data_IF_696563012332
#
_entry.id   IF_696563012332
#
_cell.length_a   1.000
_cell.length_b   1.000
_cell.length_c   1.000
_cell.angle_alpha   90.00
_cell.angle_beta   90.00
_cell.angle_gamma   90.00
#
_symmetry.space_group_name_H-M   'P 1'
#
loop_
_entity.id
_entity.type
_entity.pdbx_description
1 polymer ?
#
# COMPACT_ATOMS: atom_id res chain seq x y z
N UNK A 1 40.01 14.26 21.85
CA UNK A 1 38.55 13.92 21.64
C UNK A 1 37.66 13.83 20.77
N UNK A 2 37.85 12.55 19.65
CA UNK A 2 37.01 12.74 18.69
C UNK A 2 35.64 13.08 18.77
N UNK A 3 34.79 13.70 18.28
CA UNK A 3 33.46 13.67 18.09
C UNK A 3 32.80 12.53 17.15
N UNK A 4 32.17 11.35 18.23
CA UNK A 4 31.00 10.60 17.66
C UNK A 4 30.12 11.37 16.58
N UNK A 5 30.66 11.43 15.62
CA UNK A 5 29.89 11.65 13.89
C UNK A 5 28.17 11.61 14.88
N UNK A 6 28.18 12.75 13.68
CA UNK A 6 26.72 13.62 13.36
C UNK A 6 25.65 12.57 11.79
N UNK A 7 26.61 11.21 11.79
CA UNK A 7 25.94 10.41 11.00
C UNK A 7 24.38 10.30 11.25
N UNK A 8 23.33 10.60 10.16
CA UNK A 8 22.09 10.18 9.98
C UNK A 8 21.20 9.02 10.19
N UNK A 9 20.79 8.84 11.20
CA UNK A 9 20.19 7.52 11.18
C UNK A 9 19.94 6.14 10.00
N UNK A 10 20.42 5.12 9.51
CA UNK A 10 19.76 4.40 8.78
C UNK A 10 19.29 2.68 9.61
N UNK A 11 18.53 2.19 8.92
CA UNK A 11 17.58 1.02 9.02
C UNK A 11 18.61 0.18 9.27
N UNK A 12 18.73 -0.23 10.27
CA UNK A 12 19.39 -1.80 10.76
C UNK A 12 19.16 -2.79 9.35
N UNK A 13 20.25 -2.86 8.82
CA UNK A 13 20.77 -3.93 7.33
C UNK A 13 19.51 -5.55 7.76
N UNK A 14 18.78 -5.97 6.90
CA UNK A 14 17.87 -7.61 7.23
C UNK A 14 18.48 -7.70 5.70
N UNK A 15 19.26 -8.84 6.20
CA UNK A 15 19.66 -10.26 5.34
C UNK A 15 18.75 -11.23 4.58
N UNK A 16 17.67 -11.17 6.05
CA UNK A 16 16.76 -12.25 5.64
C UNK A 16 15.47 -11.83 4.53
N UNK A 17 15.61 -10.33 4.48
CA UNK A 17 13.94 -9.41 3.50
C UNK A 17 14.24 -10.05 2.36
N UNK A 18 13.26 -10.92 1.44
CA UNK A 18 12.75 -11.41 0.26
C UNK A 18 13.07 -10.09 -1.00
N UNK A 19 14.14 -9.94 -1.80
CA UNK A 19 13.65 -9.40 -3.09
C UNK A 19 12.28 -9.01 -3.42
N UNK A 20 11.68 -8.01 -3.64
CA UNK A 20 10.09 -7.67 -3.85
C UNK A 20 9.31 -9.09 -4.71
N UNK A 21 9.09 -9.62 -3.83
CA UNK A 21 8.05 -10.99 -4.48
C UNK A 21 7.19 -11.09 -5.16
N UNK A 22 6.77 -9.94 -5.28
CA UNK A 22 5.31 -9.39 -6.02
C UNK A 22 6.06 -9.11 -8.02
N UNK A 23 6.70 -8.64 -7.86
CA UNK A 23 7.37 -8.80 -9.72
C UNK A 23 7.61 -10.31 -10.50
N UNK A 24 7.77 -11.08 -9.32
CA UNK A 24 7.63 -12.53 -10.43
C UNK A 24 5.76 -12.60 -10.63
N UNK A 25 5.67 -13.99 -11.34
CA UNK A 25 4.23 -14.57 -11.08
C UNK A 25 3.77 -14.95 -10.13
N UNK A 26 3.15 -14.66 -8.91
CA UNK A 26 3.07 -15.35 -7.64
C UNK A 26 1.51 -15.92 -7.59
N UNK A 27 0.76 -17.12 -7.13
CA UNK A 27 -0.37 -17.59 -6.86
C UNK A 27 -0.08 -17.53 -5.73
N UNK A 28 -1.52 -16.98 -4.82
CA UNK A 28 -1.23 -17.22 -3.56
C UNK A 28 -3.06 -17.36 -3.21
N UNK A 29 -3.14 -17.95 -1.79
CA UNK A 29 -4.86 -17.99 -1.62
C UNK A 29 -4.96 -16.43 -0.37
N UNK A 30 -5.65 -15.55 -0.68
CA UNK A 30 -6.55 -14.70 -0.23
C UNK A 30 -7.90 -14.67 0.70
N UNK A 31 -7.61 -14.30 1.41
CA UNK A 31 -9.01 -14.07 2.65
C UNK A 31 -9.10 -12.75 2.89
N UNK A 32 -10.92 -12.63 2.35
CA UNK A 32 -11.59 -11.22 2.54
C UNK A 32 -11.94 -11.11 4.02
N UNK A 33 -11.31 -9.57 4.30
CA UNK A 33 -12.07 -9.34 5.84
C UNK A 33 -12.62 -8.29 5.92
N UNK A 34 -13.04 -7.57 7.02
CA UNK A 34 -13.64 -6.28 7.39
C UNK A 34 -12.25 -5.26 7.66
N UNK A 35 -12.08 -4.25 6.71
CA UNK A 35 -10.95 -3.59 7.19
C UNK A 35 -11.42 -2.45 8.49
N UNK A 36 -10.17 -2.86 9.20
CA UNK A 36 -10.12 -1.56 10.64
C UNK A 36 -10.75 -0.14 10.38
N UNK A 37 -11.38 0.32 10.79
CA UNK A 37 -11.73 1.89 10.82
C UNK A 37 -10.40 2.71 11.27
N UNK A 38 -10.14 4.29 9.92
CA UNK A 38 -8.99 4.53 10.44
C UNK A 38 -9.57 5.13 11.29
N UNK A 39 -8.10 5.24 12.03
CA UNK A 39 -7.77 5.90 12.88
C UNK A 39 -8.13 7.34 12.85
N UNK A 40 -9.01 8.32 13.28
CA UNK A 40 -8.97 9.61 13.34
C UNK A 40 -7.67 10.37 14.50
N UNK A 41 -7.35 9.54 14.82
CA UNK A 41 -6.09 9.50 15.55
C UNK A 41 -5.09 9.38 15.19
N UNK A 42 -3.33 9.29 15.39
CA UNK A 42 -2.17 8.28 15.39
C UNK A 42 -2.47 6.97 15.81
N UNK A 43 -2.19 6.17 15.30
CA UNK A 43 -2.84 4.37 15.30
C UNK A 43 -1.57 4.32 16.37
N UNK A 44 -1.86 4.33 18.21
CA UNK A 44 -1.05 4.51 19.25
C UNK A 44 -0.59 2.77 18.69
N UNK A 45 1.16 2.90 18.93
CA UNK A 45 1.80 1.13 18.80
C UNK A 45 1.28 0.44 19.53
N UNK A 46 1.07 -0.76 19.31
CA UNK A 46 0.46 -2.15 20.27
C UNK A 46 1.84 -1.88 21.43
N UNK A 47 2.91 -1.79 21.24
CA UNK A 47 4.13 -1.75 22.12
C UNK A 47 4.67 -0.97 22.55
N UNK A 48 5.02 -0.79 23.74
CA UNK A 48 5.65 0.53 24.13
C UNK A 48 6.99 1.21 23.81
N UNK A 49 6.53 2.10 22.93
CA UNK A 49 7.48 3.01 21.74
C UNK A 49 8.39 3.95 22.66
N UNK A 50 9.17 3.73 23.62
CA UNK A 50 10.67 4.43 23.52
C UNK A 50 10.86 4.47 22.47
N UNK A 51 11.63 5.50 22.06
CA UNK A 51 11.58 6.47 20.68
C UNK A 51 13.06 5.75 20.51
N UNK A 52 14.03 4.77 20.96
CA UNK A 52 14.74 3.58 21.06
C UNK A 52 14.58 2.80 20.31
N UNK A 53 13.05 1.76 20.66
CA UNK A 53 13.14 0.56 20.28
C UNK A 53 12.73 0.14 18.68
N UNK A 54 12.25 1.44 17.80
CA UNK A 54 12.26 1.18 16.57
C UNK A 54 13.67 2.09 15.47
N UNK A 55 14.77 1.81 16.60
CA UNK A 55 16.08 2.26 15.76
C UNK A 55 16.68 0.80 15.90
N UNK A 56 16.51 0.03 16.77
CA UNK A 56 17.36 -1.22 17.03
C UNK A 56 16.63 -2.23 16.00
N UNK A 57 14.93 -2.67 15.89
CA UNK A 57 15.01 -3.36 15.35
C UNK A 57 14.79 -3.59 13.20
N UNK A 58 15.64 -4.27 13.04
CA UNK A 58 15.28 -4.83 11.52
C UNK A 58 13.70 -4.58 10.82
N UNK A 59 13.63 -4.30 9.49
CA UNK A 59 12.19 -3.80 9.08
C UNK A 59 11.48 -5.64 9.00
N UNK A 60 11.94 -6.70 8.71
CA UNK A 60 11.56 -7.71 8.72
C UNK A 60 11.09 -8.42 10.32
N UNK A 61 11.73 -7.85 11.28
CA UNK A 61 11.51 -7.85 13.03
C UNK A 61 9.91 -7.21 13.14
N UNK A 62 10.18 -6.05 12.54
CA UNK A 62 9.26 -5.16 12.94
C UNK A 62 7.78 -5.74 12.01
N UNK A 63 8.05 -6.42 10.89
CA UNK A 63 6.74 -7.09 10.14
C UNK A 63 6.32 -8.41 10.88
N UNK A 64 7.12 -8.96 11.62
CA UNK A 64 7.21 -10.10 12.38
C UNK A 64 6.25 -10.02 13.93
N UNK A 65 7.04 -8.62 14.30
CA UNK A 65 6.15 -8.66 15.67
C UNK A 65 4.98 -7.67 15.39
N UNK A 66 4.61 -7.12 14.54
CA UNK A 66 3.06 -6.13 13.89
C UNK A 66 2.64 -6.67 13.38
N UNK A 67 1.68 -7.75 13.89
CA UNK A 67 0.35 -7.97 12.44
C UNK A 67 -0.51 -6.56 12.49
N UNK A 68 -0.82 -7.16 11.24
CA UNK A 68 -1.89 -6.08 10.47
C UNK A 68 -3.03 -5.82 12.06
N UNK A 69 -3.68 -4.88 11.99
CA UNK A 69 -5.00 -4.15 12.52
C UNK A 69 -6.13 -4.87 12.27
N UNK A 70 -6.95 -5.25 13.44
CA UNK A 70 -7.85 -6.19 12.97
C UNK A 70 -9.09 -5.16 12.97
N UNK A 71 -10.04 -5.33 12.57
CA UNK A 71 -11.62 -5.11 12.99
C UNK A 71 -12.02 -4.70 14.45
N UNK A 72 -12.19 -3.76 14.94
CA UNK A 72 -12.99 -3.73 16.06
C UNK A 72 -14.08 -4.25 15.97
N UNK A 73 -14.31 -5.27 16.30
CA UNK A 73 -15.89 -5.94 16.32
C UNK A 73 -16.43 -5.33 18.07
N UNK A 74 -16.63 -4.41 18.06
CA UNK A 74 -17.41 -3.77 19.16
C UNK A 74 -18.70 -3.65 19.54
N UNK A 75 -19.41 -4.40 19.91
CA UNK A 75 -20.67 -4.24 20.24
C UNK A 75 -22.13 -4.48 19.50
N UNK A 76 -22.52 -5.05 17.95
CA UNK A 76 -23.13 -4.99 17.32
C UNK A 76 -23.74 -6.69 15.99
N UNK A 77 -22.65 -7.55 16.56
CA UNK A 77 -22.94 -8.77 16.16
C UNK A 77 -24.25 -9.89 16.83
N UNK A 78 -25.21 -9.55 16.97
CA UNK A 78 -26.87 -10.47 17.05
C UNK A 78 -25.92 -11.18 16.21
N UNK A 79 -26.57 -12.78 17.30
CA UNK A 79 -26.28 -13.71 17.10
C UNK A 79 -26.07 -14.71 16.17
N UNK A 80 -25.78 -14.46 15.16
CA UNK A 80 -25.31 -15.02 13.64
C UNK A 80 -23.92 -16.01 13.67
N UNK A 81 -23.85 -17.28 13.32
CA UNK A 81 -22.88 -18.30 13.85
C UNK A 81 -21.59 -17.59 12.58
N UNK A 82 -20.70 -17.80 13.29
CA UNK A 82 -18.91 -17.38 12.35
C UNK A 82 -19.51 -17.76 11.12
N UNK A 83 -19.56 -17.09 9.76
CA UNK A 83 -19.70 -17.26 8.51
C UNK A 83 -18.43 -17.91 8.05
N UNK A 84 -17.81 -18.82 7.54
CA UNK A 84 -16.66 -18.90 7.08
C UNK A 84 -15.53 -17.86 5.83
N UNK A 85 -14.68 -17.05 6.40
CA UNK A 85 -14.28 -16.23 5.29
C UNK A 85 -14.17 -16.31 4.21
N UNK A 86 -14.92 -15.52 3.15
CA UNK A 86 -14.57 -15.62 1.50
C UNK A 86 -13.67 -15.44 1.68
N UNK A 87 -12.39 -16.55 0.31
CA UNK A 87 -11.34 -16.80 0.11
C UNK A 87 -11.54 -16.65 -1.37
N UNK A 88 -10.43 -16.61 -2.12
CA UNK A 88 -9.81 -16.13 -3.63
C UNK A 88 -8.66 -17.05 -3.83
N UNK A 89 -8.37 -17.20 -5.16
CA UNK A 89 -6.86 -17.14 -5.46
C UNK A 89 -6.45 -16.38 -6.63
N UNK A 90 -5.58 -15.82 -6.15
CA UNK A 90 -4.77 -14.19 -6.51
C UNK A 90 -3.66 -15.11 -7.25
N UNK A 91 -3.52 -14.39 -8.21
CA UNK A 91 -2.63 -14.70 -9.28
C UNK A 91 -1.83 -13.28 -9.70
N UNK A 92 -0.94 -13.08 -10.03
CA UNK A 92 -0.12 -11.83 -9.88
C UNK A 92 0.12 -12.11 -11.15
N UNK A 93 -0.20 -10.81 -12.47
CA UNK A 93 -0.03 -11.24 -13.61
C UNK A 93 1.31 -9.96 -14.10
N UNK A 94 1.22 -8.54 -13.87
CA UNK A 94 2.14 -7.97 -14.13
C UNK A 94 2.55 -6.89 -13.05
N UNK A 95 3.06 -5.89 -12.58
CA UNK A 95 3.64 -4.64 -11.52
C UNK A 95 2.94 -3.97 -12.59
N UNK A 96 2.13 -3.20 -12.31
CA UNK A 96 1.84 -1.40 -12.33
C UNK A 96 3.05 -0.60 -11.36
N UNK A 97 2.67 -0.88 -10.52
CA UNK A 97 4.07 0.63 -9.54
C UNK A 97 4.33 -0.12 -8.73
N UNK A 98 5.86 -0.54 -9.02
CA UNK A 98 6.61 -1.20 -7.58
C UNK A 98 7.83 -1.15 -7.48
N UNK A 99 8.09 -0.32 -6.08
CA UNK A 99 9.42 0.22 -6.06
C UNK A 99 9.04 0.12 -4.27
N UNK A 100 10.62 -0.10 -3.87
CA UNK A 100 11.12 -0.43 -2.58
C UNK A 100 10.70 1.12 -1.75
N UNK A 101 10.05 1.07 -1.02
CA UNK A 101 10.35 2.98 0.17
C UNK A 101 9.08 3.37 -0.13
N UNK A 102 8.00 2.87 -1.25
CA UNK A 102 7.45 3.63 -2.10
C UNK A 102 5.87 3.95 -1.52
N UNK A 103 5.73 2.45 -0.19
CA UNK A 103 3.99 2.38 0.13
C UNK A 103 3.61 1.23 -0.57
N UNK A 104 2.27 0.97 -0.85
CA UNK A 104 1.35 0.14 -1.51
C UNK A 104 2.15 -0.04 -2.62
N UNK A 105 2.27 -1.42 -2.89
CA UNK A 105 2.78 -2.35 -4.04
C UNK A 105 1.21 -2.38 -4.92
N UNK A 106 1.04 -1.96 -6.17
CA UNK A 106 0.64 -2.21 -7.61
C UNK A 106 0.45 -2.49 -8.81
N UNK A 107 -0.06 -3.76 -8.96
CA UNK A 107 -0.09 -5.12 -9.37
C UNK A 107 -1.49 -5.30 -10.02
N UNK A 108 -1.54 -5.71 -11.41
CA UNK A 108 -2.76 -6.16 -12.42
C UNK A 108 -2.71 -8.01 -11.99
N UNK A 109 -3.62 -8.29 -11.41
CA UNK A 109 -3.91 -9.47 -10.97
C UNK A 109 -5.05 -10.33 -11.69
N UNK A 110 -5.08 -11.48 -11.89
CA UNK A 110 -6.51 -12.58 -11.89
C UNK A 110 -6.85 -13.28 -10.23
N UNK A 111 -8.12 -13.10 -10.34
CA UNK A 111 -9.03 -13.01 -8.83
C UNK A 111 -9.90 -14.57 -9.49
N UNK A 112 -9.56 -15.42 -8.62
CA UNK A 112 -10.41 -16.51 -9.21
C UNK A 112 -10.96 -16.90 -7.42
N UNK A 113 -12.57 -16.96 -7.52
CA UNK A 113 -12.84 -17.13 -5.90
C UNK A 113 -13.36 -18.74 -5.84
N UNK A 114 -12.90 -18.51 -4.56
CA UNK A 114 -12.91 -20.14 -4.23
C UNK A 114 -14.46 -20.94 -3.22
N UNK A 115 -15.33 -19.74 -3.67
CA UNK A 115 -16.54 -20.04 -3.43
C UNK A 115 -17.41 -21.29 -4.59
N UNK A 116 -16.46 -21.81 -5.61
CA UNK A 116 -16.94 -22.71 -6.73
C UNK A 116 -18.60 -21.49 -8.04
N UNK A 117 -18.31 -20.84 -7.32
CA UNK A 117 -19.65 -19.86 -8.05
C UNK A 117 -19.07 -18.44 -9.18
N UNK A 118 -18.07 -18.08 -8.62
CA UNK A 118 -17.24 -17.19 -9.23
C UNK A 118 -16.45 -17.43 -10.66
N UNK A 119 -16.30 -16.73 -11.61
CA UNK A 119 -15.69 -16.82 -12.70
C UNK A 119 -14.33 -15.81 -12.24
N UNK A 120 -13.26 -16.53 -13.15
CA UNK A 120 -12.13 -15.28 -12.74
C UNK A 120 -12.33 -14.35 -13.58
N UNK A 121 -11.82 -13.06 -12.70
CA UNK A 121 -12.06 -11.95 -13.35
C UNK A 121 -10.58 -11.22 -12.71
N UNK A 122 -10.27 -10.00 -13.93
CA UNK A 122 -9.09 -8.98 -13.89
C UNK A 122 -9.56 -8.03 -12.83
N UNK A 123 -8.57 -7.76 -11.92
CA UNK A 123 -8.25 -6.80 -10.83
C UNK A 123 -6.75 -6.20 -10.97
N UNK A 124 -6.79 -5.13 -9.94
CA UNK A 124 -5.82 -4.01 -9.36
C UNK A 124 -5.51 -4.89 -8.17
N UNK A 125 -4.54 -5.22 -7.45
CA UNK A 125 -4.36 -5.33 -6.32
C UNK A 125 -3.17 -4.54 -5.53
N UNK A 126 -4.00 -3.50 -4.91
CA UNK A 126 -2.86 -2.69 -4.10
C UNK A 126 -2.84 -3.29 -2.99
N UNK A 127 -1.13 -3.55 -2.51
CA UNK A 127 -0.41 -4.47 -1.70
C UNK A 127 0.17 -3.62 -0.51
N UNK A 128 -0.11 -3.76 0.93
CA UNK A 128 0.24 -2.80 1.75
C UNK A 128 1.24 -3.56 3.21
N UNK A 129 2.66 -4.17 2.49
CA UNK A 129 3.33 -4.69 2.83
C UNK A 129 4.48 -3.93 3.36
N UNK A 130 3.99 -3.92 4.73
CA UNK A 130 5.38 -2.72 5.80
C UNK A 130 6.72 -3.34 5.67
N UNK A 131 6.80 -4.51 4.73
CA UNK A 131 8.60 -5.23 4.38
C UNK A 131 8.90 -4.03 3.38
N UNK A 132 8.16 -3.56 2.93
CA UNK A 132 8.29 -2.28 0.88
C UNK A 132 8.14 -1.21 1.59
N UNK A 133 7.82 -0.78 2.81
CA UNK A 133 7.39 0.89 3.26
C UNK A 133 8.96 1.36 3.42
N UNK A 134 9.02 2.84 3.17
CA UNK A 134 10.07 2.97 3.54
C UNK A 134 10.33 3.81 5.33
N UNK A 135 11.58 2.81 5.69
CA UNK A 135 11.88 3.13 7.12
C UNK A 135 12.37 4.47 7.30
N UNK A 136 13.11 5.44 6.63
CA UNK A 136 13.52 6.35 6.22
C UNK A 136 12.24 7.88 6.78
N UNK A 137 12.25 8.59 7.52
CA UNK A 137 11.80 9.77 7.78
C UNK A 137 12.17 10.77 7.17
N UNK A 138 11.03 11.10 6.31
CA UNK A 138 11.94 12.78 5.92
C UNK A 138 11.68 14.10 6.49
N UNK A 139 11.21 14.00 8.08
CA UNK A 139 11.63 15.13 8.85
C UNK A 139 10.39 14.12 9.76
N UNK A 140 11.61 14.13 11.24
CA UNK A 140 13.22 14.44 11.14
C UNK A 140 13.66 13.10 11.13
N UNK A 141 14.43 13.07 9.98
CA UNK A 141 15.31 12.10 9.69
C UNK A 141 16.09 11.14 10.66
N UNK A 142 15.89 11.52 11.83
CA UNK A 142 17.13 11.08 13.14
C UNK A 142 15.42 9.76 13.39
N UNK A 143 14.18 9.94 13.22
CA UNK A 143 13.55 9.32 13.73
C UNK A 143 13.01 7.85 12.96
N UNK A 144 12.77 6.63 13.30
CA UNK A 144 12.68 5.66 12.36
C UNK A 144 10.91 5.97 12.30
N UNK A 145 10.46 5.58 11.06
CA UNK A 145 9.10 5.47 10.85
C UNK A 145 8.98 4.09 11.47
N UNK A 146 7.54 3.98 11.87
CA UNK A 146 7.22 2.63 12.42
C UNK A 146 5.89 2.35 10.87
N UNK A 147 6.94 1.55 9.66
CA UNK A 147 6.36 1.03 8.45
C UNK A 147 5.08 0.06 9.03
N UNK A 148 4.97 -0.64 9.69
CA UNK A 148 3.81 -1.59 10.13
C UNK A 148 2.70 -0.45 10.30
N UNK A 149 2.74 0.49 11.17
CA UNK A 149 1.44 1.25 11.01
C UNK A 149 1.69 2.54 10.43
N UNK A 150 2.61 2.89 9.49
CA UNK A 150 2.20 3.70 8.12
C UNK A 150 1.23 2.77 7.09
N UNK A 151 1.45 1.47 6.89
CA UNK A 151 0.94 0.61 6.21
C UNK A 151 0.06 0.16 6.21
N UNK A 152 -0.61 0.07 8.01
CA UNK A 152 -1.97 0.00 8.14
C UNK A 152 -2.92 1.29 8.33
N UNK A 153 -1.90 2.77 8.78
CA UNK A 153 -2.53 3.85 8.30
C UNK A 153 -3.32 3.60 6.85
N UNK A 154 -2.34 3.71 6.18
CA UNK A 154 -3.03 4.05 4.63
C UNK A 154 -3.79 3.07 4.09
N UNK A 155 -3.91 1.80 4.42
CA UNK A 155 -4.46 0.57 4.26
C UNK A 155 -6.04 1.04 4.67
N UNK A 156 -6.12 1.25 6.31
CA UNK A 156 -7.54 1.76 6.76
C UNK A 156 -8.11 2.55 6.09
N UNK A 157 -6.57 3.83 5.89
CA UNK A 157 -7.61 5.09 5.03
C UNK A 157 -8.43 4.95 4.30
N UNK A 158 -7.70 4.35 3.27
CA UNK A 158 -8.26 3.88 1.81
C UNK A 158 -9.47 3.14 1.62
N UNK A 159 -8.99 1.77 2.29
CA UNK A 159 -10.35 0.63 2.28
C UNK A 159 -11.84 1.62 2.96
N UNK A 160 -11.65 2.66 4.05
CA UNK A 160 -12.78 3.11 4.21
C UNK A 160 -13.47 4.32 3.12
N UNK A 161 -12.49 4.81 2.19
CA UNK A 161 -12.84 5.78 1.39
C UNK A 161 -13.69 5.13 0.56
N UNK A 162 -13.69 3.68 0.26
CA UNK A 162 -13.99 3.08 -0.89
C UNK A 162 -15.40 2.57 -0.07
N UNK A 163 -15.17 2.15 0.91
CA UNK A 163 -16.46 1.53 1.92
C UNK A 163 -17.63 2.58 1.75
N UNK A 164 -17.01 3.41 2.25
CA UNK A 164 -17.67 4.60 2.08
C UNK A 164 -18.89 5.13 0.94
N UNK A 165 -17.37 4.99 0.01
CA UNK A 165 -17.87 5.17 -1.89
C UNK A 165 -19.23 4.05 -1.99
N UNK A 166 -19.35 2.85 -1.84
CA UNK A 166 -20.01 1.95 -2.38
C UNK A 166 -21.16 2.20 -1.32
N UNK A 167 -21.50 2.46 -0.40
CA UNK A 167 -22.53 2.99 0.61
C UNK A 167 -23.49 4.18 -0.28
N UNK A 168 -22.39 4.87 -0.51
CA UNK A 168 -23.41 6.30 -1.40
C UNK A 168 -23.61 5.83 -2.80
N UNK A 169 -23.52 4.80 -3.09
CA UNK A 169 -23.67 3.89 -4.45
C UNK A 169 -22.92 4.89 -5.83
N UNK A 170 -21.60 5.47 -5.28
CA UNK A 170 -20.78 6.14 -6.68
C UNK A 170 -19.77 5.51 -6.85
N UNK A 171 -19.65 3.97 -7.01
CA UNK A 171 -18.62 3.29 -7.45
C UNK A 171 -18.67 2.90 -9.09
N UNK A 172 -17.97 2.92 -10.05
CA UNK A 172 -17.77 2.82 -11.28
C UNK A 172 -18.11 3.73 -12.14
N UNK A 173 -18.08 4.72 -11.65
CA UNK A 173 -18.80 6.09 -12.47
C UNK A 173 -17.13 7.32 -12.10
N UNK A 174 -16.94 7.26 -11.17
CA UNK A 174 -15.67 7.99 -10.42
C UNK A 174 -15.13 7.77 -9.75
N UNK A 175 -14.91 6.58 -9.40
CA UNK A 175 -13.74 5.95 -8.03
C UNK A 175 -13.85 4.36 -9.45
N UNK A 176 -13.23 3.87 -9.31
CA UNK A 176 -12.74 2.40 -9.74
C UNK A 176 -13.58 1.42 -8.83
N UNK A 177 -14.20 0.01 -9.30
CA UNK A 177 -15.31 -0.64 -8.15
C UNK A 177 -14.48 -1.04 -7.78
N UNK A 178 -14.96 -1.38 -6.36
CA UNK A 178 -14.48 -2.05 -5.04
C UNK A 178 -14.47 -3.59 -5.05
N UNK A 179 -13.95 -4.61 -5.10
CA UNK A 179 -13.99 -6.02 -5.06
C UNK A 179 -13.76 -6.62 -3.57
N UNK A 180 -13.32 -5.42 -2.56
CA UNK A 180 -13.17 -5.85 -1.03
C UNK A 180 -11.73 -5.56 -0.39
N UNK A 181 -11.67 -6.17 0.46
CA UNK A 181 -10.37 -5.68 1.50
C UNK A 181 -9.97 -7.26 2.38
N UNK A 182 -8.78 -8.03 1.68
CA UNK A 182 -8.30 -8.90 1.56
C UNK A 182 -6.79 -8.91 2.09
N UNK A 183 -6.83 -10.15 2.56
CA UNK A 183 -5.58 -10.29 3.63
C UNK A 183 -4.77 -11.64 2.66
N UNK A 184 -3.57 -11.70 2.82
CA UNK A 184 -2.51 -12.48 2.21
C UNK A 184 -1.41 -12.96 3.16
N UNK A 185 -1.28 -14.60 3.20
CA UNK A 185 -0.36 -14.94 4.00
C UNK A 185 1.06 -15.02 3.34
N UNK A 186 2.76 -14.51 3.39
CA UNK A 186 3.55 -15.08 3.01
C UNK A 186 4.57 -15.51 3.82
N UNK A 187 5.55 -16.73 3.78
CA UNK A 187 6.29 -16.89 4.16
C UNK A 187 7.37 -15.62 4.76
N UNK A 188 8.21 -15.52 6.01
CA UNK A 188 9.51 -14.90 6.29
C UNK A 188 10.35 -15.28 7.11
N UNK A 189 11.47 -15.36 7.00
CA UNK A 189 12.51 -15.85 7.82
C UNK A 189 12.75 -14.68 8.50
N UNK A 190 13.01 -15.25 9.78
CA UNK A 190 13.48 -14.53 10.82
C UNK A 190 14.40 -15.48 12.22
N UNK A 191 15.56 -14.74 12.49
CA UNK A 191 16.40 -15.39 13.51
C UNK A 191 16.83 -17.06 12.82
N UNK A 192 16.54 -17.31 11.90
CA UNK A 192 16.74 -18.76 11.32
C UNK A 192 15.40 -19.81 11.85
N UNK A 193 14.36 -18.56 12.02
CA UNK A 193 12.60 -19.29 12.40
C UNK A 193 12.40 -19.01 11.30
N UNK A 194 11.44 -19.84 10.36
CA UNK A 194 10.15 -19.52 9.71
C UNK A 194 9.16 -18.74 10.20
N UNK A 195 8.69 -17.56 9.71
CA UNK A 195 6.89 -17.25 10.34
C UNK A 195 6.34 -17.05 8.81
N UNK A 196 5.15 -16.16 9.31
CA UNK A 196 4.10 -15.78 8.39
C UNK A 196 3.70 -14.26 8.22
N UNK A 197 4.59 -13.57 7.35
CA UNK A 197 3.88 -12.31 7.41
C UNK A 197 2.16 -12.21 6.75
N UNK A 198 1.41 -11.84 7.66
CA UNK A 198 0.02 -11.61 6.98
C UNK A 198 -0.05 -9.99 6.22
N UNK A 199 -0.30 -9.68 5.20
CA UNK A 199 -0.26 -8.63 4.69
C UNK A 199 -1.77 -8.11 4.31
N UNK A 200 -2.28 -6.91 4.13
CA UNK A 200 -3.14 -6.22 3.83
C UNK A 200 -3.27 -5.84 2.29
N UNK A 201 -4.20 -6.17 1.47
CA UNK A 201 -4.48 -5.54 0.01
C UNK A 201 -6.05 -5.24 -0.75
N UNK A 202 -5.73 -4.40 -0.96
CA UNK A 202 -7.62 -3.83 -1.66
C UNK A 202 -7.64 -4.45 -2.88
N UNK A 203 -8.70 -5.14 -3.70
CA UNK A 203 -8.61 -5.40 -4.74
C UNK A 203 -9.65 -4.22 -5.35
N UNK A 204 -9.50 -3.80 -6.63
CA UNK A 204 -9.80 -2.51 -7.60
C UNK A 204 -10.32 -2.92 -8.49
N UNK A 205 -11.49 -2.06 -9.58
CA UNK A 205 -11.16 -2.40 -11.02
C UNK A 205 -10.23 -2.07 -11.42
N UNK A 206 -9.86 -2.59 -12.71
CA UNK A 206 -8.45 -2.54 -13.28
C UNK A 206 -9.65 -1.28 -14.66
N UNK A 207 -8.81 -0.25 -14.56
CA UNK A 207 -9.22 1.09 -15.48
C UNK A 207 -7.55 0.87 -16.58
N UNK A 208 -8.53 0.66 -17.53
CA UNK A 208 -7.93 0.58 -19.14
C UNK A 208 -7.63 1.89 -19.46
N UNK A 209 -6.45 2.60 -19.16
CA UNK A 209 -6.09 3.92 -20.00
C UNK A 209 -4.59 4.46 -19.68
N UNK A 210 -4.37 6.07 -20.17
CA UNK A 210 -3.30 6.36 -19.87
C UNK A 210 -3.41 6.91 -18.56
N UNK A 211 -2.22 7.07 -17.30
CA UNK A 211 -2.27 7.93 -16.91
C UNK A 211 -2.17 9.67 -17.02
N UNK A 212 -2.91 10.39 -16.25
CA UNK A 212 -3.32 11.91 -16.29
C UNK A 212 -1.52 12.65 -16.49
N UNK A 213 -0.60 11.68 -15.83
CA UNK A 213 0.35 12.93 -15.27
C UNK A 213 0.95 12.50 -17.27
N UNK A 214 0.67 11.43 -18.01
CA UNK A 214 1.22 10.77 -18.60
C UNK A 214 1.00 11.61 -20.07
N UNK A 215 -0.10 12.24 -20.11
CA UNK A 215 -0.81 13.15 -21.17
C UNK A 215 -0.48 14.60 -21.47
N UNK A 216 0.36 14.77 -20.77
CA UNK A 216 0.44 16.29 -20.59
C UNK A 216 1.44 16.71 -21.87
N UNK A 217 1.75 15.73 -22.72
CA UNK A 217 2.35 16.19 -23.99
C UNK A 217 1.88 15.85 -25.71
N UNK A 218 0.48 15.98 -25.47
CA UNK A 218 0.13 15.75 -26.85
C UNK A 218 -1.19 15.93 -27.18
N UNK A 219 -2.27 16.60 -26.46
CA UNK A 219 -3.87 17.29 -26.59
C UNK A 219 -4.14 18.64 -26.30
N UNK A 220 -4.21 19.50 -27.25
CA UNK A 220 -4.70 20.80 -26.82
C UNK A 220 -6.12 20.67 -26.61
N UNK A 221 -6.27 20.71 -24.86
CA UNK A 221 -7.24 20.40 -24.08
C UNK A 221 -8.42 21.68 -24.32
N UNK A 222 -9.54 21.50 -24.91
CA UNK A 222 -10.44 21.89 -24.73
C UNK A 222 -11.58 21.50 -24.11
N UNK A 223 -11.85 22.70 -22.59
CA UNK A 223 -12.92 22.08 -21.22
C UNK A 223 -14.13 22.83 -21.69
N UNK A 224 -15.35 21.77 -22.35
CA UNK A 224 -17.02 22.88 -21.81
C UNK A 224 -16.68 23.03 -19.96
N UNK A 225 -17.33 23.94 -19.67
CA UNK A 225 -17.54 23.99 -18.19
C UNK A 225 -18.85 23.53 -17.74
N UNK A 226 -18.14 22.66 -16.74
CA UNK A 226 -19.26 21.89 -15.58
C UNK A 226 -18.17 21.40 -14.59
N UNK A 227 -19.12 21.61 -13.67
CA UNK A 227 -18.77 21.83 -12.24
C UNK A 227 -17.74 20.96 -11.50
N UNK A 228 -16.78 21.24 -11.22
CA UNK A 228 -15.63 20.57 -10.80
C UNK A 228 -15.65 20.58 -8.76
N UNK A 229 -16.04 19.81 -8.14
CA UNK A 229 -16.42 19.83 -6.62
C UNK A 229 -15.65 18.37 -6.04
N UNK A 230 -16.44 17.58 -6.91
CA UNK A 230 -15.99 15.91 -6.28
C UNK A 230 -14.71 15.48 -6.61
N UNK A 231 -13.73 15.72 -7.33
CA UNK A 231 -12.49 15.24 -7.38
C UNK A 231 -11.44 15.60 -6.62
N UNK A 232 -11.29 16.64 -6.08
CA UNK A 232 -10.27 17.15 -5.07
C UNK A 232 -9.88 16.56 -4.27
N UNK A 233 -10.97 15.84 -3.20
CA UNK A 233 -10.73 14.62 -2.37
C UNK A 233 -10.21 13.29 -2.23
N UNK A 234 -10.22 12.96 -4.18
CA UNK A 234 -10.13 11.54 -4.72
C UNK A 234 -8.47 11.88 -5.06
N UNK A 235 -8.25 12.96 -5.55
CA UNK A 235 -6.84 13.26 -5.93
C UNK A 235 -6.00 13.48 -4.84
N UNK A 236 -6.05 14.49 -3.82
CA UNK A 236 -5.89 13.98 -2.29
C UNK A 236 -5.76 13.02 -1.74
N UNK A 237 -6.09 11.98 -1.87
CA UNK A 237 -6.01 10.43 -1.49
C UNK A 237 -5.15 9.68 -2.01
N UNK A 238 -5.14 10.03 -3.82
CA UNK A 238 -4.46 9.02 -4.92
C UNK A 238 -2.66 9.94 -4.79
N UNK A 239 -3.01 11.26 -4.73
CA UNK A 239 -1.43 11.79 -4.54
C UNK A 239 -0.72 11.93 -3.46
N UNK A 240 -1.19 11.17 -2.11
CA UNK A 240 -0.66 11.31 -0.80
C UNK A 240 0.78 9.97 -0.66
N UNK A 241 0.38 9.40 -1.62
CA UNK A 241 1.14 7.88 -1.79
C UNK A 241 2.04 8.40 -3.27
N UNK A 242 1.83 8.81 -4.33
CA UNK A 242 2.19 8.83 -5.14
C UNK A 242 3.71 10.81 -5.81
N UNK A 243 3.72 11.18 -4.80
CA UNK A 243 4.38 12.31 -4.70
C UNK A 243 5.18 12.27 -3.54
N UNK A 244 6.08 11.54 -3.52
CA UNK A 244 7.50 11.39 -2.67
C UNK A 244 8.40 11.05 -3.55
N UNK A 245 8.28 12.04 -4.98
CA UNK A 245 9.56 12.16 -5.89
C UNK A 245 10.77 13.28 -5.16
N UNK A 246 11.44 13.15 -4.71
CA UNK A 246 12.75 14.37 -4.53
C UNK A 246 12.65 15.13 -5.71
N UNK A 247 12.23 16.70 -5.15
CA UNK A 247 12.91 17.56 -6.19
C UNK A 247 14.38 17.41 -6.56
N UNK A 248 14.57 17.15 -7.72
CA UNK A 248 15.81 17.36 -8.35
C UNK A 248 17.14 18.43 -8.04
N UNK A 249 18.30 17.82 -7.91
CA UNK A 249 19.53 19.12 -7.82
C UNK A 249 18.44 20.22 -8.64
N UNK A 250 18.70 21.68 -8.44
CA UNK A 250 18.51 23.22 -9.21
C UNK A 250 19.49 22.98 -10.38
N UNK A 251 18.93 22.83 -11.68
CA UNK A 251 20.17 22.67 -12.60
C UNK A 251 19.60 23.73 -13.06
N UNK A 252 20.98 24.38 -13.40
CA UNK A 252 20.89 25.79 -13.83
C UNK A 252 19.62 25.87 -15.33
N UNK A 253 19.14 26.80 -15.49
CA UNK A 253 18.27 27.21 -16.56
C UNK A 253 18.89 27.36 -17.91
N UNK A 254 18.85 26.75 -18.83
CA UNK A 254 19.17 26.16 -20.47
C UNK A 254 19.86 24.85 -21.44
N UNK A 255 19.91 24.08 -21.04
CA UNK A 255 19.69 22.90 -22.28
C UNK A 255 18.77 21.82 -21.89
N UNK A 256 18.20 21.29 -23.50
CA UNK A 256 17.29 20.24 -23.43
C UNK A 256 18.12 19.10 -22.82
N UNK A 257 17.66 18.54 -22.24
CA UNK A 257 17.58 16.87 -22.02
C UNK A 257 17.23 15.98 -23.27
N UNK A 258 18.93 15.53 -23.98
CA UNK A 258 18.80 14.73 -24.82
C UNK A 258 18.60 12.71 -24.33
N UNK A 259 17.52 12.20 -24.04
CA UNK A 259 17.47 10.93 -23.93
C UNK A 259 17.53 9.88 -25.26
N UNK A 260 18.66 9.09 -25.12
CA UNK A 260 18.96 7.76 -25.72
C UNK A 260 17.77 6.79 -25.57
N UNK A 261 17.32 5.82 -26.50
CA UNK A 261 16.81 4.72 -26.25
C UNK A 261 17.47 3.38 -25.83
N UNK A 262 17.04 2.68 -24.62
CA UNK A 262 17.53 1.25 -24.57
C UNK A 262 16.89 0.68 -25.09
N UNK A 263 17.90 -0.15 -26.10
CA UNK A 263 17.40 -1.72 -25.91
C UNK A 263 17.17 -2.59 -25.38
#
# INVERSE_FOLDING_TARGET
>A
MSSLSDFPWSPPEGPERPVLPYACALTVTITEHIPPQPSGLPIKPPCDTSDEHPKTLTQTEVTVTSPPLEANLDNDTDGAAPREPTKATLILDRPIVMKDGWGPQVVLCTVTPQDGHGKPFQAVAKIFDPLYYSSENQNPPEQPVATALEADSDYSTEAAAYVRRQKTGQMGAFAPKYYGSWTLSLPIGHCGVQHERRIRLLLVEYIDGVCMRNEGHKVPFKVPHTTWTPVEELVRLMHKGLNRAPPGPPGAPGQPIQWRPFK
#
